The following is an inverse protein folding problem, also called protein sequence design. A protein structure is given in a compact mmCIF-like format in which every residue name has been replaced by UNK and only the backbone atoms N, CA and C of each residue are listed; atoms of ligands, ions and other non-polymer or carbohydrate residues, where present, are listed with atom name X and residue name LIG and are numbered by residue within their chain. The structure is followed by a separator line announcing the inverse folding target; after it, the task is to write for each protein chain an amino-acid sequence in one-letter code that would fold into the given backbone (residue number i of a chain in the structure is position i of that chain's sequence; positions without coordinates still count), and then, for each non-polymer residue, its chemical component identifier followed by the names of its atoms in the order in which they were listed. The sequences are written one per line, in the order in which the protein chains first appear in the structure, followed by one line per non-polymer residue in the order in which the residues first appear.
data_IF_911856252554
#
_entry.id   IF_911856252554
#
_cell.length_a   1.000
_cell.length_b   1.000
_cell.length_c   1.000
_cell.angle_alpha   90.00
_cell.angle_beta   90.00
_cell.angle_gamma   90.00
#
_symmetry.space_group_name_H-M   'P 1'
#
loop_
_entity.id
_entity.type
_entity.pdbx_description
1 polymer ?
#
# COMPACT_ATOMS: atom_id res chain seq x y z
N UNK A 1 -7.42 -8.00 -8.76
CA UNK A 1 -7.09 -8.34 -7.10
C UNK A 1 -6.52 -9.41 -7.02
N UNK A 2 -5.60 -9.11 -5.71
CA UNK A 2 -5.10 -10.19 -4.63
C UNK A 2 -6.10 -10.49 -3.05
N UNK A 3 -6.29 -11.82 -2.99
CA UNK A 3 -6.42 -11.77 -1.61
C UNK A 3 -5.02 -12.54 -1.58
N UNK A 4 -4.63 -12.86 0.53
CA UNK A 4 -3.72 -13.87 0.64
C UNK A 4 -3.51 -13.63 2.04
N UNK A 5 -2.87 -14.96 2.71
CA UNK A 5 -2.50 -15.18 3.99
C UNK A 5 -1.28 -15.44 4.41
N UNK A 6 -0.49 -14.44 5.29
CA UNK A 6 1.02 -14.47 5.02
C UNK A 6 1.45 -13.45 4.38
N UNK A 7 2.91 -14.25 3.73
CA UNK A 7 3.58 -13.07 3.32
C UNK A 7 3.26 -12.60 1.60
N UNK A 8 2.67 -11.33 1.40
CA UNK A 8 2.34 -11.12 0.16
C UNK A 8 3.21 -9.98 -0.55
N UNK A 9 3.76 -10.63 -1.92
CA UNK A 9 4.76 -9.39 -2.60
C UNK A 9 3.70 -9.36 -4.11
N UNK A 10 3.26 -7.74 -4.25
CA UNK A 10 2.72 -7.62 -5.55
C UNK A 10 3.29 -6.89 -6.47
N UNK A 11 3.41 -6.84 -7.86
CA UNK A 11 4.27 -6.04 -8.41
C UNK A 11 3.20 -6.07 -9.68
N UNK A 12 2.28 -4.70 -10.15
CA UNK A 12 1.66 -4.62 -11.23
C UNK A 12 1.77 -3.23 -11.72
N UNK A 13 1.94 -2.86 -13.08
CA UNK A 13 1.85 -1.71 -14.08
C UNK A 13 0.10 -1.42 -14.18
N UNK A 14 -0.97 -2.21 -13.63
CA UNK A 14 -2.08 -1.58 -13.99
C UNK A 14 -2.82 -1.27 -12.34
N UNK A 15 -4.16 -1.28 -12.42
CA UNK A 15 -5.30 -1.10 -11.24
C UNK A 15 -4.56 -2.28 -10.48
N UNK A 16 -4.19 -1.78 -9.17
CA UNK A 16 -3.81 -3.03 -7.94
C UNK A 16 -4.70 -2.57 -6.88
N UNK A 17 -5.64 -4.07 -6.26
CA UNK A 17 -5.98 -4.00 -5.00
C UNK A 17 -5.59 -5.13 -4.22
N UNK A 18 -5.35 -4.78 -3.05
CA UNK A 18 -4.63 -6.07 -2.17
C UNK A 18 -5.32 -6.20 -0.88
N UNK A 19 -5.64 -7.05 -0.47
CA UNK A 19 -6.14 -7.73 0.84
C UNK A 19 -5.57 -8.97 1.70
N UNK A 20 -4.71 -8.44 2.37
CA UNK A 20 -3.56 -8.99 3.30
C UNK A 20 -4.25 -9.52 4.55
N UNK A 21 -4.07 -10.48 5.09
CA UNK A 21 -3.66 -10.87 6.71
C UNK A 21 -1.86 -11.16 7.40
N UNK A 22 -1.02 -10.69 6.31
CA UNK A 22 0.19 -11.12 7.06
C UNK A 22 0.94 -10.03 6.24
N UNK A 23 2.25 -9.89 6.05
CA UNK A 23 3.26 -8.99 5.48
C UNK A 23 3.34 -8.83 4.56
N UNK A 24 2.52 -7.97 4.12
CA UNK A 24 2.62 -7.17 2.88
C UNK A 24 3.59 -6.11 2.11
N UNK A 25 3.95 -6.48 0.81
CA UNK A 25 5.00 -5.63 -0.02
C UNK A 25 3.79 -5.15 -0.91
N UNK A 26 3.66 -3.81 -1.69
CA UNK A 26 3.06 -3.66 -3.44
C UNK A 26 4.05 -2.58 -3.96
N UNK A 27 4.07 -2.66 -5.17
CA UNK A 27 5.25 -2.04 -6.00
C UNK A 27 3.68 -1.85 -7.26
N UNK A 28 3.30 -0.70 -7.41
CA UNK A 28 2.60 -0.53 -8.36
C UNK A 28 2.74 0.49 -9.44
N UNK A 29 2.79 0.51 -10.33
CA UNK A 29 2.84 1.78 -11.62
C UNK A 29 1.65 2.22 -11.85
N UNK A 30 0.07 1.55 -11.80
CA UNK A 30 -0.92 1.77 -12.06
C UNK A 30 -1.68 2.74 -11.54
N UNK A 31 -2.79 3.64 -12.44
CA UNK A 31 -3.58 4.78 -11.97
C UNK A 31 -3.87 4.49 -10.18
N UNK A 32 -4.21 3.51 -9.77
CA UNK A 32 -5.04 3.42 -8.75
C UNK A 32 -4.59 2.15 -8.10
N UNK A 33 -4.08 2.50 -7.07
CA UNK A 33 -3.65 1.68 -5.91
C UNK A 33 -4.64 1.11 -4.29
N UNK A 34 -5.05 0.28 -3.88
CA UNK A 34 -5.60 -0.11 -2.90
C UNK A 34 -5.09 -1.16 -1.97
N UNK A 35 -4.90 -0.88 -0.80
CA UNK A 35 -4.34 -1.71 -0.08
C UNK A 35 -4.86 -1.75 1.27
N UNK A 36 -5.40 -2.98 1.95
CA UNK A 36 -5.84 -3.11 3.13
C UNK A 36 -5.19 -4.72 3.84
N UNK A 37 -4.40 -4.25 4.64
CA UNK A 37 -3.85 -5.32 5.49
C UNK A 37 -4.11 -5.18 6.92
N UNK A 38 -4.04 -6.57 7.25
CA UNK A 38 -4.43 -6.82 8.88
C UNK A 38 -2.70 -7.32 9.49
N UNK A 39 -1.75 -7.56 8.52
CA UNK A 39 -0.64 -8.63 8.80
C UNK A 39 0.66 -7.03 9.94
N UNK A 40 1.26 -7.75 10.47
CA UNK A 40 2.41 -6.72 11.44
C UNK A 40 2.79 -5.91 10.82
N UNK A 41 3.17 -6.10 9.13
CA UNK A 41 4.02 -5.17 8.38
C UNK A 41 3.67 -4.90 7.08
N UNK A 42 2.95 -3.80 6.56
CA UNK A 42 2.34 -2.98 5.37
C UNK A 42 3.99 -2.02 4.74
N UNK A 43 4.23 -2.27 3.30
CA UNK A 43 5.09 -1.55 2.60
C UNK A 43 4.37 -1.49 1.31
N UNK A 44 4.33 -0.48 1.02
CA UNK A 44 3.27 -0.01 -0.33
C UNK A 44 4.47 1.61 -1.22
N UNK A 45 4.87 0.71 -2.26
CA UNK A 45 5.27 2.40 -3.51
C UNK A 45 4.37 2.19 -4.47
N UNK A 46 3.73 3.37 -5.05
CA UNK A 46 3.07 3.59 -5.95
C UNK A 46 3.09 4.78 -6.72
N UNK A 47 3.34 4.50 -7.53
CA UNK A 47 3.57 6.02 -8.53
C UNK A 47 2.06 6.33 -9.41
N UNK A 48 1.02 5.49 -9.07
CA UNK A 48 -0.28 6.03 -9.76
C UNK A 48 -0.69 7.21 -9.07
N UNK A 49 -1.54 7.74 -9.53
CA UNK A 49 -2.39 9.07 -9.65
C UNK A 49 -2.83 8.84 -8.29
N UNK A 50 -3.60 7.30 -7.64
CA UNK A 50 -4.34 7.60 -6.53
C UNK A 50 -3.89 6.01 -6.21
N UNK A 51 -3.09 6.91 -4.31
CA UNK A 51 -3.19 5.42 -3.44
C UNK A 51 -3.66 5.77 -2.08
N UNK A 52 -4.63 4.43 -2.37
CA UNK A 52 -5.41 4.12 -0.39
C UNK A 52 -4.98 3.06 0.04
N UNK A 53 -4.26 3.15 1.29
CA UNK A 53 -3.89 2.12 1.84
C UNK A 53 -4.80 2.15 3.62
N UNK A 54 -4.82 1.06 3.99
CA UNK A 54 -5.73 0.73 5.29
C UNK A 54 -4.87 -0.72 5.90
N UNK A 55 -4.22 -0.15 7.23
CA UNK A 55 -3.56 -1.16 8.02
C UNK A 55 -4.09 -1.45 9.28
N UNK A 56 -3.72 -2.05 9.68
CA UNK A 56 -4.13 -2.79 11.16
C UNK A 56 -2.88 -3.65 11.80
N UNK A 57 -2.28 -3.43 11.68
CA UNK A 57 -1.01 -4.04 11.97
C UNK A 57 0.42 -3.21 13.01
N UNK A 58 1.44 -3.50 12.84
CA UNK A 58 2.41 -2.95 13.35
C UNK A 58 3.11 -1.61 12.67
N UNK A 59 3.58 -1.92 11.46
CA UNK A 59 4.30 -0.76 11.20
C UNK A 59 3.81 -0.68 9.21
N UNK A 60 3.16 0.22 9.58
CA UNK A 60 3.04 1.17 7.78
C UNK A 60 4.20 2.25 7.23
N UNK A 61 4.42 2.18 5.66
CA UNK A 61 5.69 2.53 5.17
C UNK A 61 4.53 2.54 3.81
N UNK A 62 4.22 4.01 3.22
CA UNK A 62 4.11 4.31 1.82
C UNK A 62 4.66 5.48 1.23
N UNK A 63 5.22 5.03 0.29
CA UNK A 63 5.50 6.00 -0.67
C UNK A 63 4.72 6.00 -1.68
N UNK A 64 4.48 6.79 -2.02
CA UNK A 64 3.69 7.75 -3.30
C UNK A 64 4.00 8.65 -4.27
N UNK A 65 3.86 8.63 -5.68
CA UNK A 65 4.08 9.64 -6.32
C UNK A 65 2.88 10.18 -6.79
N UNK A 66 2.10 9.46 -6.39
CA UNK A 66 0.44 10.38 -7.13
C UNK A 66 -0.19 11.05 -6.67
N UNK A 67 -0.99 11.91 -7.47
CA UNK A 67 -1.70 13.36 -6.62
C UNK A 67 -2.62 13.12 -5.69
N UNK A 68 -3.22 11.98 -5.34
CA UNK A 68 -3.76 11.87 -4.02
C UNK A 68 -3.50 10.41 -2.99
N UNK A 69 -3.00 10.74 -2.06
CA UNK A 69 -2.55 9.31 -1.19
C UNK A 69 -3.65 9.44 0.32
N UNK A 70 -4.27 8.29 0.52
CA UNK A 70 -4.53 8.24 1.73
C UNK A 70 -3.93 7.14 2.63
N UNK A 71 -3.74 7.65 3.91
CA UNK A 71 -3.49 6.10 4.60
C UNK A 71 -4.39 6.47 6.10
N UNK A 72 -4.95 5.40 6.30
CA UNK A 72 -5.90 4.97 7.57
C UNK A 72 -4.53 3.65 7.84
N UNK A 73 -4.57 4.01 9.12
CA UNK A 73 -3.65 3.45 10.30
C UNK A 73 -4.02 3.11 11.29
N UNK A 74 -4.09 1.96 12.09
CA UNK A 74 -4.40 1.77 13.92
C UNK A 74 -2.54 1.22 14.27
N UNK A 75 -1.71 1.19 13.11
CA UNK A 75 0.04 0.61 13.55
C UNK A 75 0.51 1.42 14.57
N UNK A 76 1.09 0.77 15.35
CA UNK A 76 2.13 1.41 16.27
C UNK A 76 3.25 2.48 15.28
N UNK A 77 3.62 2.12 14.19
CA UNK A 77 4.41 3.06 13.28
C UNK A 77 3.86 3.48 12.04
N UNK A 78 3.79 4.64 11.36
CA UNK A 78 3.22 5.05 10.03
C UNK A 78 4.11 5.76 9.79
N UNK A 79 4.58 5.92 8.32
CA UNK A 79 5.75 6.64 7.40
C UNK A 79 4.95 6.82 6.32
N UNK A 80 5.09 8.03 5.83
CA UNK A 80 4.55 7.95 4.38
C UNK A 80 5.17 9.30 3.83
N UNK A 81 5.42 8.95 2.93
CA UNK A 81 6.49 9.79 1.86
C UNK A 81 5.98 10.39 0.87
N UNK A 82 5.68 11.52 0.23
CA UNK A 82 5.19 11.69 -1.15
C UNK A 82 6.12 12.57 -2.23
N UNK A 83 5.91 12.11 -3.29
CA UNK A 83 7.40 12.35 -3.79
C UNK A 83 6.36 13.61 -4.61
N UNK A 84 5.50 13.93 -4.95
CA UNK A 84 4.66 14.89 -5.65
C UNK A 84 4.83 14.62 -7.54
N UNK A 85 3.73 14.52 -7.91
CA UNK A 85 3.85 14.67 -9.26
C UNK A 85 5.12 15.68 -9.63
N UNK A 86 6.24 15.55 -10.41
CA UNK A 86 6.84 16.65 -11.11
C UNK A 86 6.47 16.57 -12.07
#
# INVERSE_FOLDING_TARGET
TVVSVGTTTVASGGTTTVASVGTTTVASGGTTTTVTSGGTTTTVTSGGTTTTVTSGGTTTTVTSGGTTTTVTSGDNTTTVTYRGAS
#
